data_IF_600289814458
#
_entry.id   IF_600289814458
#
_cell.length_a   1.000
_cell.length_b   1.000
_cell.length_c   1.000
_cell.angle_alpha   90.00
_cell.angle_beta   90.00
_cell.angle_gamma   90.00
#
_symmetry.space_group_name_H-M   'P 1'
#
loop_
_entity.id
_entity.type
_entity.pdbx_description
1 polymer ?
#
# COMPACT_ATOMS: atom_id res chain seq x y z
N UNK A 1 -7.42 -5.61 -8.68
CA UNK A 1 -8.32 -4.51 -8.17
C UNK A 1 -9.46 -4.18 -9.40
N UNK A 2 -10.23 -4.15 -9.18
CA UNK A 2 -11.88 -3.93 -10.10
C UNK A 2 -12.01 -2.55 -9.90
N UNK A 3 -11.45 -1.90 -11.27
CA UNK A 3 -11.39 -0.55 -11.26
C UNK A 3 -12.75 0.25 -11.03
N UNK A 4 -13.83 -0.32 -11.74
CA UNK A 4 -15.53 0.03 -11.49
C UNK A 4 -15.82 0.45 -10.21
N UNK A 5 -15.65 -1.03 -9.61
CA UNK A 5 -16.12 -0.94 -8.16
C UNK A 5 -15.25 0.38 -7.13
N UNK A 6 -14.02 0.36 -7.47
CA UNK A 6 -12.99 1.71 -7.07
C UNK A 6 -13.77 3.06 -7.22
N UNK A 7 -14.25 3.22 -8.63
CA UNK A 7 -14.52 4.48 -9.01
C UNK A 7 -16.09 4.72 -8.72
N UNK A 8 -16.63 3.43 -8.11
CA UNK A 8 -18.38 4.18 -7.27
C UNK A 8 -17.39 4.05 -6.28
N UNK A 9 -16.75 3.54 -5.41
CA UNK A 9 -16.33 3.70 -3.89
C UNK A 9 -15.71 5.36 -4.02
N UNK A 10 -15.74 6.22 -5.09
CA UNK A 10 -14.81 7.39 -4.85
C UNK A 10 -13.15 7.65 -5.18
N UNK A 11 -12.62 6.01 -5.99
CA UNK A 11 -11.08 6.18 -5.98
C UNK A 11 -10.78 5.98 -7.67
N UNK A 12 -10.20 6.85 -8.05
CA UNK A 12 -10.06 6.86 -9.10
C UNK A 12 -7.44 6.63 -9.06
N UNK A 13 -8.19 5.39 -9.55
CA UNK A 13 -6.42 5.18 -9.13
C UNK A 13 -5.31 4.71 -10.08
N UNK A 14 -4.24 5.51 -9.63
CA UNK A 14 -3.14 5.68 -10.97
C UNK A 14 -1.76 4.86 -10.55
N UNK A 15 -0.94 4.06 -10.96
CA UNK A 15 0.12 3.48 -9.89
C UNK A 15 1.13 4.91 -10.33
N UNK A 16 1.54 4.66 -8.88
CA UNK A 16 2.81 5.89 -8.90
C UNK A 16 4.00 5.27 -8.22
N UNK A 17 5.25 5.65 -8.85
CA UNK A 17 6.75 4.88 -8.63
C UNK A 17 6.91 3.72 -9.20
N UNK A 18 7.41 2.42 -8.61
CA UNK A 18 7.89 1.28 -9.22
C UNK A 18 6.84 0.71 -9.70
N UNK A 19 7.68 0.28 -10.91
CA UNK A 19 6.42 -0.81 -11.62
C UNK A 19 6.44 -1.97 -10.62
N UNK A 20 5.60 -2.69 -11.30
CA UNK A 20 5.25 -3.94 -10.24
C UNK A 20 6.29 -5.21 -11.21
N UNK A 21 7.12 -6.36 -10.48
CA UNK A 21 7.97 -6.96 -11.29
C UNK A 21 6.61 -7.47 -12.40
N UNK A 22 7.94 -7.87 -13.77
CA UNK A 22 6.58 -8.44 -14.84
C UNK A 22 7.18 -9.55 -15.27
N UNK A 23 8.41 -10.43 -14.58
CA UNK A 23 8.47 -11.81 -14.53
C UNK A 23 8.79 -12.15 -13.21
N UNK A 24 8.58 -14.03 -12.87
CA UNK A 24 8.73 -14.71 -11.89
C UNK A 24 10.45 -14.79 -11.38
N UNK A 25 11.55 -14.59 -12.10
CA UNK A 25 12.91 -14.34 -11.81
C UNK A 25 12.84 -12.20 -11.41
N UNK A 26 11.72 -11.80 -11.21
CA UNK A 26 12.47 -10.38 -10.59
C UNK A 26 12.15 -10.97 -9.29
N UNK A 27 13.49 -10.04 -8.57
CA UNK A 27 13.41 -10.19 -6.81
C UNK A 27 12.35 -9.40 -6.70
N UNK A 28 11.45 -10.52 -5.34
CA UNK A 28 10.95 -10.10 -4.82
C UNK A 28 11.28 -8.78 -4.03
N UNK A 29 10.99 -7.87 -4.02
CA UNK A 29 11.30 -6.76 -3.52
C UNK A 29 10.90 -6.59 -1.87
N UNK A 30 11.82 -6.81 -0.50
CA UNK A 30 10.83 -6.44 0.31
C UNK A 30 10.67 -5.09 0.77
N UNK A 31 8.85 -4.83 0.56
CA UNK A 31 8.73 -3.27 0.47
C UNK A 31 7.17 -2.94 0.31
N UNK A 32 6.87 -1.85 -0.19
CA UNK A 32 5.30 -1.96 -0.45
C UNK A 32 5.12 -1.96 -2.06
N UNK A 33 4.14 -3.17 -2.04
CA UNK A 33 3.42 -3.76 -3.37
C UNK A 33 2.99 -2.93 -4.70
N UNK A 34 2.51 -2.28 -4.20
CA UNK A 34 1.54 -1.38 -4.54
C UNK A 34 1.37 -0.30 -4.38
N UNK A 35 1.35 1.40 -4.76
CA UNK A 35 1.38 2.61 -4.98
C UNK A 35 0.52 3.26 -5.46
N UNK A 36 -0.35 4.16 -5.17
CA UNK A 36 -1.76 4.36 -5.82
C UNK A 36 -1.76 5.98 -5.63
N UNK A 37 -1.88 7.22 -6.54
CA UNK A 37 -2.49 8.14 -6.46
C UNK A 37 -3.95 8.17 -6.90
N UNK A 38 -4.94 8.89 -5.99
CA UNK A 38 -6.43 8.91 -6.11
C UNK A 38 -6.14 10.32 -7.17
N UNK A 39 -6.97 9.59 -7.77
CA UNK A 39 -7.07 11.11 -8.90
C UNK A 39 -8.24 11.58 -8.73
N UNK A 40 -9.32 11.21 -7.97
CA UNK A 40 -10.72 12.16 -7.49
C UNK A 40 -10.31 13.08 -6.90
N UNK A 41 -10.45 14.50 -7.73
CA UNK A 41 -10.34 15.51 -6.59
C UNK A 41 -11.11 16.13 -5.41
N UNK A 42 -12.42 15.20 -5.77
CA UNK A 42 -13.52 14.93 -4.48
C UNK A 42 -13.30 14.20 -3.26
N UNK A 43 -12.44 13.46 -3.25
CA UNK A 43 -12.12 12.33 -2.16
C UNK A 43 -10.78 13.04 -1.04
N UNK A 44 -11.59 12.68 -0.02
CA UNK A 44 -9.83 13.06 1.03
C UNK A 44 -8.81 12.00 0.92
N UNK A 45 -8.79 10.73 0.20
CA UNK A 45 -7.95 9.89 0.33
C UNK A 45 -7.00 10.27 -0.78
N UNK A 46 -5.98 10.60 -0.60
CA UNK A 46 -4.65 10.76 -1.55
C UNK A 46 -3.78 10.02 -2.17
N UNK A 47 -3.64 9.02 -1.62
CA UNK A 47 -2.73 7.59 -1.72
C UNK A 47 -3.33 6.77 -1.30
N UNK A 48 -3.31 5.38 -1.95
CA UNK A 48 -3.56 3.59 -1.49
C UNK A 48 -2.36 3.26 -1.61
N UNK A 49 -2.01 2.61 -0.64
CA UNK A 49 -1.02 1.36 -0.27
C UNK A 49 -1.41 0.29 -0.37
N UNK A 50 -0.70 -0.80 -1.04
CA UNK A 50 -1.52 -1.83 -1.00
C UNK A 50 -0.60 -3.37 -0.68
N UNK A 51 -0.71 -4.19 0.16
CA UNK A 51 -0.18 -5.15 0.31
C UNK A 51 -0.62 -6.60 -0.18
N UNK A 52 0.00 -6.95 -1.19
CA UNK A 52 -0.18 -8.70 -1.37
C UNK A 52 -0.06 -9.75 -0.87
N UNK A 53 -0.82 -10.73 -0.46
CA UNK A 53 -0.52 -12.37 0.42
C UNK A 53 -1.10 -13.10 -0.24
N UNK A 54 -0.68 -14.16 -0.23
CA UNK A 54 -1.16 -15.27 -1.06
C UNK A 54 -1.09 -16.86 -0.06
N UNK A 55 -2.34 -17.21 -0.73
CA UNK A 55 -2.73 -18.32 0.19
C UNK A 55 -2.72 -18.06 1.74
N UNK A 56 -2.05 -18.79 2.53
CA UNK A 56 -2.31 -18.58 3.73
C UNK A 56 -1.33 -17.44 4.60
N UNK A 57 -0.38 -16.93 3.69
CA UNK A 57 0.58 -15.67 4.12
C UNK A 57 -0.12 -14.89 4.89
N UNK A 58 0.11 -13.94 6.09
CA UNK A 58 -0.21 -13.27 6.54
C UNK A 58 0.86 -12.31 6.71
N UNK A 59 0.58 -10.87 7.37
CA UNK A 59 0.94 -9.60 7.33
C UNK A 59 2.18 -10.54 8.45
N UNK A 60 3.90 -9.85 8.48
CA UNK A 60 4.68 -10.62 9.15
C UNK A 60 4.84 -9.01 10.26
N UNK A 61 5.57 -9.30 11.00
CA UNK A 61 6.54 -8.54 12.50
C UNK A 61 8.00 -7.78 11.59
N UNK A 62 8.04 -6.54 11.71
CA UNK A 62 9.68 -6.31 11.14
C UNK A 62 10.15 -5.59 12.79
N UNK A 63 11.04 -5.15 12.38
CA UNK A 63 12.41 -4.43 13.35
C UNK A 63 11.21 -2.67 13.42
N UNK A 64 10.71 -2.63 12.50
CA UNK A 64 10.35 -1.22 12.30
C UNK A 64 8.40 -1.18 12.82
N UNK A 65 7.94 -2.25 13.66
CA UNK A 65 6.73 -2.30 13.84
C UNK A 65 6.31 -4.07 12.53
N UNK A 66 5.11 -3.95 12.84
CA UNK A 66 3.99 -4.54 12.08
C UNK A 66 4.12 -4.54 10.64
N UNK A 67 4.19 -4.89 9.75
CA UNK A 67 3.53 -4.48 8.09
C UNK A 67 2.68 -4.11 7.85
N UNK A 68 2.93 -3.02 7.55
CA UNK A 68 1.87 -1.56 7.03
C UNK A 68 1.20 -0.81 7.65
N UNK A 69 2.11 -0.75 9.23
CA UNK A 69 1.98 0.09 9.87
C UNK A 69 2.79 1.74 9.68
N UNK A 70 2.19 2.27 10.47
CA UNK A 70 3.38 3.78 10.16
C UNK A 70 4.70 3.73 10.88
N UNK A 71 4.97 3.01 11.38
CA UNK A 71 6.72 2.25 11.67
C UNK A 71 7.15 1.77 10.93
N UNK A 72 6.34 0.89 10.12
CA UNK A 72 6.98 -0.12 8.67
C UNK A 72 7.16 0.84 7.57
N UNK A 73 6.32 1.69 7.58
CA UNK A 73 6.14 2.62 6.22
C UNK A 73 7.37 3.47 6.00
N UNK A 74 7.40 3.96 7.48
CA UNK A 74 8.87 5.20 7.32
C UNK A 74 9.91 4.88 8.00
N UNK A 75 9.86 3.55 7.86
CA UNK A 75 11.06 2.69 8.69
C UNK A 75 11.98 3.27 10.02
N UNK A 76 10.81 3.44 10.73
CA UNK A 76 10.98 4.11 12.56
C UNK A 76 12.40 3.35 12.77
N UNK A 77 12.35 2.05 12.61
CA UNK A 77 13.81 2.18 13.79
C UNK A 77 15.27 1.41 12.27
N UNK A 78 15.30 1.08 11.62
CA UNK A 78 15.82 1.13 10.20
C UNK A 78 16.14 2.15 9.65
N UNK A 79 15.34 2.95 9.69
CA UNK A 79 15.81 4.68 9.22
C UNK A 79 15.62 4.38 7.54
N UNK A 80 15.08 3.28 7.40
CA UNK A 80 14.77 2.84 5.79
C UNK A 80 13.25 3.23 5.53
N UNK A 81 13.31 4.46 5.01
CA UNK A 81 11.63 4.46 4.07
C UNK A 81 11.38 3.84 2.97
N UNK A 82 10.39 2.93 3.67
CA UNK A 82 9.68 2.27 2.39
C UNK A 82 9.22 2.83 0.86
N UNK A 83 8.42 4.28 1.91
CA UNK A 83 7.69 5.03 1.00
C UNK A 83 8.98 5.31 -0.07
N UNK A 84 9.81 6.07 -0.15
CA UNK A 84 11.26 6.25 -0.55
C UNK A 84 11.76 5.38 -1.69
N UNK A 85 11.18 4.20 -1.47
CA UNK A 85 12.00 3.58 -1.75
C UNK A 85 10.80 3.01 -2.67
N UNK A 86 9.69 2.86 -2.65
CA UNK A 86 8.95 2.88 -3.53
C UNK A 86 8.78 3.90 -4.73
N UNK A 87 9.10 5.34 -4.24
CA UNK A 87 8.89 5.90 -5.61
C UNK A 87 10.30 6.33 -5.90
N UNK A 88 11.50 4.79 -5.88
CA UNK A 88 12.66 5.17 -6.61
C UNK A 88 13.57 6.36 -5.95
N UNK A 89 13.35 7.01 -4.91
CA UNK A 89 14.43 7.87 -4.28
C UNK A 89 13.73 9.19 -4.68
N UNK A 90 12.52 8.96 -5.19
CA UNK A 90 12.27 10.84 -5.38
C UNK A 90 11.82 11.38 -3.93
N UNK A 91 12.47 11.98 -3.32
CA UNK A 91 12.49 12.67 -1.97
C UNK A 91 11.38 13.41 -1.81
N UNK A 92 10.51 14.28 -2.58
CA UNK A 92 9.12 15.07 -3.10
C UNK A 92 8.32 14.24 -3.39
N UNK A 93 8.23 13.24 -3.89
CA UNK A 93 7.04 12.34 -3.71
C UNK A 93 6.78 12.08 -2.46
N UNK A 94 7.65 11.18 -2.28
CA UNK A 94 7.88 10.61 -0.92
C UNK A 94 7.52 11.71 0.35
N UNK A 95 7.73 12.82 0.41
CA UNK A 95 7.40 13.73 1.15
C UNK A 95 6.13 13.95 1.38
N UNK A 96 5.13 14.48 0.19
CA UNK A 96 4.00 14.37 -0.06
C UNK A 96 3.29 13.09 0.34
N UNK A 97 3.63 11.71 0.33
CA UNK A 97 3.10 10.60 0.49
C UNK A 97 2.93 10.58 1.97
N UNK A 98 4.27 11.00 2.59
CA UNK A 98 4.17 10.94 4.00
C UNK A 98 3.49 11.88 4.69
N UNK A 99 3.14 13.06 3.97
CA UNK A 99 2.52 14.12 4.46
C UNK A 99 0.82 13.94 5.03
N UNK A 100 0.05 13.26 3.70
CA UNK A 100 -1.00 12.91 3.47
C UNK A 100 -0.94 11.61 4.35
N UNK A 101 -0.31 10.36 4.63
CA UNK A 101 0.04 9.50 5.91
C UNK A 101 -0.43 10.12 7.74
N UNK A 102 0.10 11.24 7.55
CA UNK A 102 0.07 11.93 9.19
C UNK A 102 -0.78 13.09 8.80
N UNK A 103 -1.75 13.05 8.06
CA UNK A 103 -3.31 13.70 7.67
C UNK A 103 -4.15 12.91 7.69
N UNK A 104 -3.95 11.45 7.39
CA UNK A 104 -5.27 10.52 7.41
C UNK A 104 -5.66 10.62 5.94
N UNK A 105 -5.11 10.82 5.18
CA UNK A 105 -5.36 10.76 3.60
C UNK A 105 -4.83 9.70 2.78
N UNK A 106 -4.25 8.62 3.17
CA UNK A 106 -3.64 7.43 2.64
C UNK A 106 -4.82 6.10 3.30
N UNK A 107 -5.45 5.79 2.36
CA UNK A 107 -5.60 3.99 2.75
C UNK A 107 -4.84 2.67 2.43
N UNK A 108 -4.68 2.29 3.49
CA UNK A 108 -3.68 0.75 3.61
C UNK A 108 -4.82 -0.73 2.99
N UNK A 109 -4.33 -1.08 2.45
CA UNK A 109 -5.21 -2.12 1.47
C UNK A 109 -4.34 -3.22 1.93
N UNK A 110 -5.02 -4.73 2.08
CA UNK A 110 -3.93 -5.99 2.04
C UNK A 110 -5.33 -6.46 1.28
N UNK A 111 -4.42 -7.14 -0.17
CA UNK A 111 -4.99 -7.89 -0.93
C UNK A 111 -4.67 -9.23 -0.43
N UNK A 112 -5.86 -10.11 -0.77
CA UNK A 112 -5.25 -11.48 -0.28
C UNK A 112 -6.07 -12.30 -1.11
N UNK A 113 -4.86 -12.95 -1.64
CA UNK A 113 -5.06 -13.97 -3.02
C UNK A 113 -5.11 -15.37 -2.64
N UNK A 114 -6.50 -16.22 -3.19
CA UNK A 114 -6.50 -17.41 -2.79
C UNK A 114 -5.49 -18.29 -4.29
N UNK A 115 -5.75 -19.96 -3.91
CA UNK A 115 -5.30 -20.26 -4.68
C UNK A 115 -6.03 -20.44 -5.65
N UNK A 116 -7.22 -20.27 -6.10
CA UNK A 116 -7.94 -20.58 -7.12
C UNK A 116 -7.89 -18.54 -8.01
N UNK A 117 -7.22 -17.47 -7.60
CA UNK A 117 -6.79 -16.57 -8.05
C UNK A 117 -7.61 -15.41 -7.58
N UNK A 118 -8.73 -15.64 -6.88
CA UNK A 118 -9.76 -14.61 -6.08
C UNK A 118 -8.75 -13.99 -5.12
N UNK A 119 -9.08 -12.65 -5.44
CA UNK A 119 -8.96 -11.30 -4.42
C UNK A 119 -10.13 -10.76 -3.67
N UNK A 120 -9.79 -10.70 -2.22
CA UNK A 120 -10.58 -9.44 -1.29
C UNK A 120 -9.62 -8.75 -0.82
N UNK A 121 -10.31 -7.57 -0.76
CA UNK A 121 -8.95 -6.91 -0.04
C UNK A 121 -9.95 -6.03 1.23
N UNK A 122 -8.97 -5.58 2.01
CA UNK A 122 -8.94 -5.29 3.26
C UNK A 122 -8.53 -4.20 3.73
N UNK A 123 -9.11 -3.46 4.52
CA UNK A 123 -8.56 -2.11 4.84
C UNK A 123 -7.97 -2.05 6.45
N UNK A 124 -6.78 -1.88 6.45
CA UNK A 124 -5.54 -1.66 7.87
C UNK A 124 -5.62 -0.42 8.37
N UNK A 125 -5.78 -0.55 9.45
CA UNK A 125 -5.22 0.85 10.63
C UNK A 125 -4.14 1.23 10.66
N UNK A 126 -3.38 1.79 10.79
CA UNK A 126 -2.42 2.80 11.23
C UNK A 126 -1.12 1.65 11.58
N UNK A 127 -1.78 0.93 12.74
CA UNK A 127 -0.62 -0.57 13.21
C UNK A 127 -0.62 -1.52 12.42
N UNK A 128 -1.69 -1.58 11.28
CA UNK A 128 -1.60 -2.60 10.48
C UNK A 128 -2.43 -3.61 10.66
N UNK A 129 -3.44 -3.39 11.71
CA UNK A 129 -4.51 -4.20 11.80
C UNK A 129 -5.64 -4.57 10.57
N UNK A 130 -6.26 -5.31 10.55
CA UNK A 130 -7.16 -5.47 9.35
C UNK A 130 -8.31 -5.16 10.16
N UNK A 131 -9.45 -3.94 9.40
CA UNK A 131 -10.29 -3.47 10.12
C UNK A 131 -11.71 -3.94 9.39
N UNK A 132 -11.55 -4.60 8.60
CA UNK A 132 -12.61 -4.59 7.70
C UNK A 132 -12.10 -4.91 6.01
N UNK A 133 -13.74 -5.07 5.39
CA UNK A 133 -13.63 -5.23 3.87
C UNK A 133 -13.45 -3.88 3.59
N UNK A 134 -12.47 -3.55 1.88
CA UNK A 134 -11.75 -2.53 1.34
C UNK A 134 -12.57 -2.44 -0.01
N UNK A 135 -13.17 -1.94 -0.88
CA UNK A 135 -13.52 -0.19 -0.02
C UNK A 135 -14.95 -0.19 0.87
#
# INVERSE_FOLDING_TARGET
LNNQSLKEAGFDLKPVGKSAPTGINDKIVKGIDGLYENANPNSNIKYVIDEAKFGSSQLGKTKDGPQMSDGWLNGAKTRKSRILKAVDGDAKLASKITKALQDQEVERVLSKVDSSGNVKTYRLDEEGNNIGEWP
#
